data_IF_132453720967
#
_entry.id   IF_132453720967
#
_cell.length_a   1.000
_cell.length_b   1.000
_cell.length_c   1.000
_cell.angle_alpha   90.00
_cell.angle_beta   90.00
_cell.angle_gamma   90.00
#
_symmetry.space_group_name_H-M   'P 1'
#
loop_
_entity.id
_entity.type
_entity.pdbx_description
1 polymer ?
#
# COMPACT_ATOMS: atom_id res chain seq x y z
N UNK A 1 -12.57 24.46 5.45
CA UNK A 1 -11.77 24.41 4.27
C UNK A 1 -10.33 23.68 4.45
N UNK A 2 -9.01 23.99 5.19
CA UNK A 2 -8.10 22.86 5.17
C UNK A 2 -8.08 21.73 5.54
N UNK A 3 -9.58 21.45 6.26
CA UNK A 3 -9.89 19.92 6.37
C UNK A 3 -10.15 19.30 5.69
N UNK A 4 -10.77 19.32 4.67
CA UNK A 4 -11.66 18.83 3.79
C UNK A 4 -9.97 18.11 2.61
N UNK A 5 -9.05 19.70 2.46
CA UNK A 5 -8.24 19.19 1.32
C UNK A 5 -6.76 18.54 2.06
N UNK A 6 -7.00 18.53 3.53
CA UNK A 6 -5.73 17.98 4.10
C UNK A 6 -7.03 16.06 4.11
N UNK A 7 -7.86 15.79 3.98
CA UNK A 7 -8.14 14.24 4.69
C UNK A 7 -8.52 13.78 2.55
N UNK A 8 -8.58 14.86 1.76
CA UNK A 8 -8.66 14.22 0.78
C UNK A 8 -7.22 13.76 0.42
N UNK A 9 -6.31 14.70 0.64
CA UNK A 9 -5.03 14.52 0.15
C UNK A 9 -4.20 13.30 0.93
N UNK A 10 -4.47 13.07 1.95
CA UNK A 10 -4.11 11.48 2.75
C UNK A 10 -4.64 10.40 2.23
N UNK A 11 -6.46 10.79 1.73
CA UNK A 11 -7.21 9.27 0.81
C UNK A 11 -6.47 9.18 0.20
N UNK A 12 -6.11 10.15 -1.16
CA UNK A 12 -5.13 9.89 -2.72
C UNK A 12 -3.51 9.33 -1.72
N UNK A 13 -3.01 9.56 -1.18
CA UNK A 13 -1.82 8.94 -0.97
C UNK A 13 -2.19 7.33 0.26
N UNK A 14 -2.73 6.94 0.52
CA UNK A 14 -2.88 6.07 0.79
C UNK A 14 -3.61 4.76 -0.76
N UNK A 15 -4.75 5.64 -1.01
CA UNK A 15 -4.77 4.99 -2.84
C UNK A 15 -3.52 4.38 -3.22
N UNK A 16 -3.05 5.49 -3.18
CA UNK A 16 -1.41 5.26 -4.42
C UNK A 16 -0.75 4.23 -3.52
N UNK A 17 -0.45 4.61 -2.58
CA UNK A 17 0.47 3.45 -1.62
C UNK A 17 0.03 2.11 -1.81
N UNK A 18 -1.18 1.79 -1.72
CA UNK A 18 -2.26 0.59 -1.75
C UNK A 18 -1.87 -0.21 -3.13
N UNK A 19 -2.06 1.01 -4.21
CA UNK A 19 -2.09 0.38 -5.73
C UNK A 19 -0.70 0.22 -6.12
N UNK A 20 0.00 0.97 -5.50
CA UNK A 20 1.92 0.57 -6.03
C UNK A 20 2.53 -0.56 -5.34
N UNK A 21 2.01 -0.97 -3.79
CA UNK A 21 2.49 -2.05 -2.79
C UNK A 21 1.74 -3.09 -3.59
N UNK A 22 0.93 -3.09 -4.39
CA UNK A 22 -0.32 -4.45 -4.93
C UNK A 22 0.55 -4.76 -6.57
N UNK A 23 0.47 -3.70 -7.16
CA UNK A 23 1.04 -3.85 -8.79
C UNK A 23 2.36 -4.76 -8.40
N UNK A 24 3.37 -4.32 -7.35
CA UNK A 24 4.61 -4.85 -6.93
C UNK A 24 4.98 -6.19 -6.28
N UNK A 25 3.49 -6.36 -5.64
CA UNK A 25 3.35 -7.65 -5.22
C UNK A 25 2.90 -8.44 -6.15
N UNK A 26 2.45 -8.19 -6.99
CA UNK A 26 1.74 -9.43 -8.00
C UNK A 26 2.92 -9.78 -8.58
N UNK A 27 3.68 -8.69 -9.13
CA UNK A 27 4.87 -9.15 -9.88
C UNK A 27 5.98 -10.61 -8.85
N UNK A 28 6.41 -10.07 -7.65
CA UNK A 28 6.17 -11.16 -6.88
C UNK A 28 5.89 -12.04 -7.40
N UNK A 29 4.48 -12.46 -6.83
CA UNK A 29 3.89 -13.62 -7.27
C UNK A 29 3.89 -14.13 -8.62
N UNK A 30 3.63 -13.58 -9.62
CA UNK A 30 3.08 -14.04 -11.13
C UNK A 30 4.31 -13.97 -12.02
N UNK A 31 5.56 -13.79 -11.82
CA UNK A 31 6.56 -13.82 -12.18
C UNK A 31 7.92 -13.56 -11.58
N UNK A 32 8.13 -14.65 -10.92
CA UNK A 32 9.38 -14.44 -9.70
C UNK A 32 11.09 -14.17 -10.33
N UNK A 33 10.70 -14.81 -11.61
CA UNK A 33 12.00 -14.93 -12.32
C UNK A 33 12.05 -13.65 -12.75
N UNK A 34 11.71 -12.55 -12.72
CA UNK A 34 11.65 -11.12 -13.11
C UNK A 34 12.43 -10.19 -11.80
N UNK A 35 12.50 -11.19 -11.03
CA UNK A 35 12.92 -10.27 -9.74
C UNK A 35 14.60 -11.07 -9.42
N UNK A 36 14.64 -11.90 -9.89
CA UNK A 36 16.06 -12.92 -9.83
C UNK A 36 15.68 -13.66 -8.23
N UNK A 37 16.61 -14.24 -8.24
CA UNK A 37 16.79 -15.69 -7.42
C UNK A 37 17.40 -15.33 -5.77
N UNK A 38 16.46 -14.38 -5.32
CA UNK A 38 16.96 -13.67 -3.89
C UNK A 38 16.46 -14.62 -2.89
N UNK A 39 17.38 -15.13 -2.00
CA UNK A 39 16.62 -15.27 -0.56
C UNK A 39 15.79 -14.80 0.35
N UNK A 40 15.75 -13.16 0.60
CA UNK A 40 14.92 -12.25 0.35
C UNK A 40 13.43 -12.21 -0.06
N UNK A 41 12.57 -12.65 -0.92
CA UNK A 41 11.53 -12.73 -1.52
C UNK A 41 10.67 -12.91 -0.57
N UNK A 42 10.75 -13.56 0.63
CA UNK A 42 9.69 -13.91 1.40
C UNK A 42 9.47 -12.35 2.08
N UNK A 43 10.71 -12.24 2.81
CA UNK A 43 10.61 -10.73 3.50
C UNK A 43 10.31 -9.72 2.50
N UNK A 44 10.62 -9.24 1.48
CA UNK A 44 10.01 -8.11 0.59
C UNK A 44 8.96 -8.44 0.62
N UNK A 45 8.32 -9.64 0.29
CA UNK A 45 6.24 -9.64 -0.09
C UNK A 45 6.35 -9.36 0.84
N UNK A 46 6.27 -10.26 2.38
CA UNK A 46 6.20 -9.58 3.78
C UNK A 46 5.90 -8.01 3.70
N UNK A 47 7.02 -7.05 3.64
CA UNK A 47 7.31 -5.45 3.13
C UNK A 47 5.88 -5.23 2.63
N UNK A 48 5.40 -5.29 1.83
CA UNK A 48 4.35 -5.34 0.47
C UNK A 48 2.75 -5.64 1.66
N UNK A 49 2.82 -6.73 1.82
CA UNK A 49 1.87 -6.82 2.21
C UNK A 49 1.44 -5.88 3.44
N UNK A 50 2.51 -5.76 4.60
CA UNK A 50 2.63 -4.82 5.67
C UNK A 50 1.89 -3.68 5.13
N UNK A 51 2.78 -2.94 4.31
CA UNK A 51 2.55 -1.53 3.29
C UNK A 51 0.99 -1.48 2.92
N UNK A 52 0.30 -2.19 2.17
CA UNK A 52 -0.92 -2.42 2.05
C UNK A 52 -1.87 -2.55 3.22
N UNK A 53 -1.17 -3.35 3.84
CA UNK A 53 -2.38 -3.56 5.59
C UNK A 53 -2.72 -1.99 6.40
N UNK A 54 -1.38 -1.56 6.36
CA UNK A 54 -1.15 -0.13 7.17
C UNK A 54 -2.09 0.78 6.03
N UNK A 55 -1.94 0.94 4.32
CA UNK A 55 -2.41 1.97 4.26
C UNK A 55 -3.82 1.71 4.14
N UNK A 56 -4.55 0.71 4.16
CA UNK A 56 -5.91 0.22 4.49
C UNK A 56 -6.70 0.21 5.83
N UNK A 57 -5.64 0.11 6.79
CA UNK A 57 -6.12 0.35 8.07
C UNK A 57 -5.70 1.90 8.22
N UNK A 58 -5.12 2.77 7.72
CA UNK A 58 -5.24 4.41 7.67
C UNK A 58 -6.49 4.85 6.99
N UNK A 59 -6.83 4.25 5.83
CA UNK A 59 -7.65 4.90 5.15
C UNK A 59 -9.14 4.80 6.21
N UNK A 60 -9.51 3.26 6.90
CA UNK A 60 -10.53 3.25 8.01
C UNK A 60 -10.83 4.29 8.74
N UNK A 61 -9.81 4.26 9.43
CA UNK A 61 -9.33 5.13 10.40
C UNK A 61 -9.91 6.84 9.57
N UNK A 62 -9.43 7.39 8.68
CA UNK A 62 -9.70 8.55 7.99
C UNK A 62 -10.87 9.02 7.65
N UNK A 63 -11.82 7.51 7.68
CA UNK A 63 -13.38 7.93 7.42
C UNK A 63 -13.89 8.45 8.68
N UNK A 64 -13.22 7.88 9.63
CA UNK A 64 -13.54 8.42 11.34
C UNK A 64 -13.65 10.04 11.21
N UNK A 65 -12.89 10.39 10.14
CA UNK A 65 -12.67 11.80 10.55
C UNK A 65 -13.20 12.71 9.13
N UNK A 66 -14.27 12.26 8.49
CA UNK A 66 -14.91 12.57 7.36
C UNK A 66 -16.53 13.01 7.74
N UNK A 67 -16.93 12.47 8.66
CA UNK A 67 -18.40 12.69 9.23
C UNK A 67 -18.51 14.41 9.79
#
# INVERSE_FOLDING_TARGET
MFRRVILSALEDRYNAQISEAAATLKIYLEKPVAIGEHPQHIDEADKLVEKIANAEEKLRILQEFKL
#
